data_IF_437518054087
#
_entry.id   IF_437518054087
#
_cell.length_a   1.000
_cell.length_b   1.000
_cell.length_c   1.000
_cell.angle_alpha   90.00
_cell.angle_beta   90.00
_cell.angle_gamma   90.00
#
_symmetry.space_group_name_H-M   'P 1'
#
loop_
_entity.id
_entity.type
_entity.pdbx_description
1 polymer ?
#
# COMPACT_ATOMS: atom_id res chain seq x y z
N UNK A 1 -3.84 8.88 -23.04
CA UNK A 1 -3.21 7.72 -23.08
C UNK A 1 -2.68 7.02 -21.41
N UNK A 2 -3.67 6.80 -20.41
CA UNK A 2 -3.20 6.94 -19.64
C UNK A 2 -2.53 5.31 -19.54
N UNK A 3 -1.71 5.48 -19.96
CA UNK A 3 -0.64 3.94 -19.49
C UNK A 3 -0.15 3.49 -18.01
N UNK A 4 -0.34 2.78 -17.73
CA UNK A 4 -0.45 2.04 -16.41
C UNK A 4 1.08 1.73 -16.40
N UNK A 5 1.87 2.26 -15.57
CA UNK A 5 3.00 2.09 -15.02
C UNK A 5 3.07 1.63 -13.69
N UNK A 6 4.39 0.62 -13.43
CA UNK A 6 4.68 0.39 -11.87
C UNK A 6 5.66 1.55 -11.11
N UNK A 7 5.15 1.61 -9.98
CA UNK A 7 5.87 2.95 -9.53
C UNK A 7 6.29 2.15 -8.16
N UNK A 8 7.77 2.52 -7.99
CA UNK A 8 8.29 1.97 -6.37
C UNK A 8 8.32 3.40 -5.49
N UNK A 9 8.25 3.03 -4.49
CA UNK A 9 8.05 4.08 -3.49
C UNK A 9 9.18 3.63 -2.27
N UNK A 10 10.34 4.41 -2.17
CA UNK A 10 11.26 4.40 -0.98
C UNK A 10 11.43 5.40 -0.27
N UNK A 11 11.84 5.21 0.97
CA UNK A 11 11.80 5.88 1.80
C UNK A 11 13.46 6.29 2.40
N UNK A 12 13.74 7.31 3.04
CA UNK A 12 15.39 7.94 3.56
C UNK A 12 14.68 9.11 4.70
N UNK A 13 15.55 7.69 5.64
CA UNK A 13 15.64 8.80 7.13
C UNK A 13 17.01 9.56 7.29
N UNK A 14 17.01 11.08 7.19
CA UNK A 14 18.07 12.20 7.21
C UNK A 14 18.23 12.55 8.59
N UNK A 15 19.28 13.08 9.07
CA UNK A 15 19.22 14.06 10.19
C UNK A 15 18.82 15.45 9.63
N UNK A 16 18.27 15.88 10.44
CA UNK A 16 17.53 17.22 10.25
C UNK A 16 16.67 17.68 11.24
N UNK A 17 15.68 19.01 10.68
CA UNK A 17 14.57 19.34 11.48
C UNK A 17 13.54 18.11 11.04
N UNK A 18 12.94 17.87 12.01
CA UNK A 18 11.82 16.83 11.89
C UNK A 18 10.57 17.02 10.42
N UNK A 19 10.56 16.06 9.54
CA UNK A 19 9.52 16.55 8.19
C UNK A 19 9.65 15.33 7.66
N UNK A 20 8.00 15.57 7.25
CA UNK A 20 7.70 14.26 6.38
C UNK A 20 7.54 14.94 4.77
N UNK A 21 8.61 14.91 3.85
CA UNK A 21 8.39 15.29 2.21
C UNK A 21 8.43 13.69 1.39
N UNK A 22 7.32 14.35 0.76
CA UNK A 22 6.60 13.24 -0.59
C UNK A 22 7.35 14.06 -1.93
N UNK A 23 8.38 13.06 -2.88
CA UNK A 23 8.34 13.56 -3.66
C UNK A 23 7.88 12.16 -4.65
N UNK A 24 7.34 13.40 -6.33
CA UNK A 24 6.85 12.20 -7.26
C UNK A 24 5.22 12.45 -7.25
N UNK A 25 4.48 12.93 -5.74
CA UNK A 25 3.01 13.53 -6.51
C UNK A 25 2.89 14.36 -6.95
N UNK A 26 1.60 14.84 -7.96
CA UNK A 26 1.09 16.14 -7.79
C UNK A 26 0.85 16.60 -6.83
N UNK A 27 1.09 18.35 -7.29
CA UNK A 27 1.44 19.16 -5.57
C UNK A 27 -0.02 18.96 -5.01
N UNK A 28 -1.22 19.12 -5.15
CA UNK A 28 -2.37 19.12 -4.29
C UNK A 28 -1.71 17.40 -3.53
N UNK A 29 -1.60 16.64 -4.27
CA UNK A 29 -1.77 15.48 -3.40
C UNK A 29 -0.91 15.00 -2.77
N UNK A 30 0.16 15.72 -2.56
CA UNK A 30 1.12 15.75 -1.60
C UNK A 30 0.75 15.76 -0.46
N UNK A 31 0.40 17.15 -0.55
CA UNK A 31 -0.50 17.71 1.18
C UNK A 31 -1.24 16.61 2.04
N UNK A 32 -2.33 16.81 1.01
CA UNK A 32 -3.47 15.47 1.32
C UNK A 32 -2.82 14.07 1.80
N UNK A 33 -1.75 13.35 0.92
CA UNK A 33 -1.43 12.03 1.52
C UNK A 33 -0.72 12.51 2.73
N UNK A 34 0.20 13.37 2.79
CA UNK A 34 0.60 13.61 4.40
C UNK A 34 0.09 13.59 5.37
N UNK A 35 -0.99 14.23 5.41
CA UNK A 35 -2.08 14.34 6.16
C UNK A 35 -2.73 13.36 6.61
N UNK A 36 -3.49 12.48 5.66
CA UNK A 36 -3.81 11.72 6.17
C UNK A 36 -2.62 10.24 6.43
N UNK A 37 -1.50 10.12 6.37
CA UNK A 37 -0.80 9.40 6.71
C UNK A 37 -0.21 9.39 7.71
N UNK A 38 0.09 10.99 8.17
CA UNK A 38 -0.12 11.01 9.50
C UNK A 38 -0.57 10.99 10.80
N UNK A 39 -1.82 11.01 10.27
CA UNK A 39 -3.35 11.01 11.26
C UNK A 39 -3.25 9.14 11.26
N UNK A 40 -3.48 8.67 10.58
CA UNK A 40 -3.26 7.35 10.43
C UNK A 40 -2.10 6.44 11.37
N UNK A 41 -0.98 7.37 11.60
CA UNK A 41 0.20 6.73 12.18
C UNK A 41 -0.16 6.94 13.60
N UNK A 42 -0.52 8.38 13.90
CA UNK A 42 -0.46 8.99 15.17
C UNK A 42 -2.18 8.12 15.70
N UNK A 43 -2.88 7.90 15.12
CA UNK A 43 -3.98 6.87 15.59
C UNK A 43 -3.32 5.52 15.94
N UNK A 44 -2.45 5.28 15.84
CA UNK A 44 -1.80 3.82 16.54
C UNK A 44 -0.79 4.49 17.51
N UNK A 45 -1.01 5.24 18.25
CA UNK A 45 0.39 6.09 18.82
C UNK A 45 2.10 5.90 18.54
N UNK A 46 1.97 5.62 16.94
CA UNK A 46 3.17 6.10 16.54
C UNK A 46 4.31 6.83 16.96
N UNK A 47 5.29 6.68 17.16
CA UNK A 47 6.25 7.91 17.51
C UNK A 47 7.00 8.31 16.37
N UNK A 48 6.50 9.50 15.95
CA UNK A 48 7.70 9.50 14.60
C UNK A 48 8.85 10.11 14.60
N UNK A 49 9.88 8.93 14.36
CA UNK A 49 11.67 9.84 14.30
C UNK A 49 12.08 11.01 14.56
N UNK A 50 12.53 11.76 15.36
CA UNK A 50 13.10 12.56 15.16
C UNK A 50 13.98 13.10 13.78
N UNK A 51 13.71 12.97 12.55
CA UNK A 51 14.38 12.46 11.88
C UNK A 51 13.64 13.62 10.24
N UNK A 52 14.47 13.68 9.42
CA UNK A 52 13.95 13.85 8.03
C UNK A 52 13.59 12.99 7.34
N UNK A 53 12.47 12.64 6.98
CA UNK A 53 11.61 11.67 6.60
C UNK A 53 11.96 12.10 4.91
N UNK A 54 12.20 11.34 3.69
CA UNK A 54 11.92 11.64 2.48
C UNK A 54 11.08 10.11 1.87
N UNK A 55 10.05 10.78 1.13
CA UNK A 55 9.44 9.42 0.49
C UNK A 55 9.37 10.05 -0.78
N UNK A 56 10.02 8.92 -1.96
CA UNK A 56 10.52 8.96 -2.73
C UNK A 56 9.33 8.03 -3.76
N UNK A 57 8.36 8.62 -4.96
CA UNK A 57 7.81 8.05 -5.49
C UNK A 57 8.56 8.00 -7.07
N UNK A 58 9.43 6.94 -7.66
CA UNK A 58 9.76 6.72 -9.03
C UNK A 58 8.74 5.83 -9.78
N UNK A 59 9.16 6.14 -11.25
CA UNK A 59 9.86 7.30 -11.61
C UNK A 59 9.05 9.17 -11.70
N UNK A 60 10.52 10.17 -11.06
CA UNK A 60 9.83 11.32 -10.65
C UNK A 60 9.59 12.45 -11.97
N UNK A 61 9.76 11.71 -12.95
CA UNK A 61 8.95 12.57 -13.96
C UNK A 61 7.61 12.46 -14.93
N UNK A 62 6.96 11.11 -14.02
CA UNK A 62 5.76 11.21 -14.39
C UNK A 62 4.93 11.52 -13.37
N UNK A 63 3.88 12.26 -13.67
CA UNK A 63 3.04 12.41 -12.88
C UNK A 63 2.54 11.62 -12.21
N UNK A 64 2.18 11.82 -11.09
CA UNK A 64 1.95 10.40 -9.94
C UNK A 64 0.06 11.09 -9.15
N UNK A 65 -1.16 11.05 -9.37
CA UNK A 65 -1.72 11.30 -8.56
C UNK A 65 -2.74 10.00 -8.18
N UNK A 66 -3.12 10.02 -6.92
CA UNK A 66 -3.75 8.63 -6.26
C UNK A 66 -3.98 8.54 -4.95
N UNK A 67 -4.83 8.28 -4.35
CA UNK A 67 -4.90 8.05 -2.94
C UNK A 67 -4.45 6.59 -2.52
N UNK A 68 -4.19 5.70 -3.54
CA UNK A 68 -3.56 4.56 -3.06
C UNK A 68 -2.29 4.16 -2.50
N UNK A 69 -1.48 5.40 -2.54
CA UNK A 69 -0.22 5.19 -2.39
C UNK A 69 0.11 5.25 -0.98
N UNK A 70 -1.14 6.20 -0.51
CA UNK A 70 -1.07 6.30 1.29
C UNK A 70 -0.37 5.19 1.98
N UNK A 71 -1.27 3.74 1.70
CA UNK A 71 -0.75 2.81 2.47
C UNK A 71 0.85 2.48 2.51
N UNK A 72 1.32 2.37 0.79
CA UNK A 72 2.85 1.62 1.18
C UNK A 72 3.45 2.99 1.79
N UNK A 73 3.47 4.46 1.73
CA UNK A 73 4.05 5.31 2.49
C UNK A 73 3.70 5.55 3.90
N UNK A 74 2.86 5.06 4.14
CA UNK A 74 2.36 5.15 6.05
C UNK A 74 3.36 3.54 6.41
N UNK A 75 3.18 2.43 5.81
CA UNK A 75 4.38 1.18 6.10
C UNK A 75 6.01 1.35 6.02
N UNK A 76 6.24 2.00 4.81
CA UNK A 76 7.97 2.66 4.80
C UNK A 76 8.09 3.12 6.14
N UNK A 77 7.37 4.00 6.62
CA UNK A 77 7.49 4.67 7.76
C UNK A 77 7.97 3.99 8.89
N UNK A 78 6.47 3.36 9.11
CA UNK A 78 6.13 2.42 10.14
C UNK A 78 7.35 0.93 10.18
N UNK A 79 7.76 0.66 9.06
CA UNK A 79 8.53 -0.23 9.26
C UNK A 79 10.16 0.06 8.84
N UNK A 80 10.26 1.04 8.71
CA UNK A 80 11.82 1.79 8.90
C UNK A 80 12.99 0.86 9.19
N UNK A 81 12.58 0.43 10.56
CA UNK A 81 13.57 -0.87 11.63
C UNK A 81 13.76 -1.75 10.57
N UNK A 82 12.45 -2.31 10.06
CA UNK A 82 12.84 -3.89 9.45
C UNK A 82 12.64 -3.25 7.47
N UNK A 83 13.55 -4.80 7.50
CA UNK A 83 14.25 -4.64 6.38
C UNK A 83 14.11 -5.47 5.21
N UNK A 84 14.12 -6.59 5.38
CA UNK A 84 14.07 -7.91 4.53
C UNK A 84 12.69 -8.22 4.38
N UNK A 85 11.84 -7.71 3.35
CA UNK A 85 10.78 -8.07 2.93
C UNK A 85 10.98 -8.55 1.55
N UNK A 86 9.87 -9.75 1.24
CA UNK A 86 10.17 -10.18 -0.06
C UNK A 86 9.04 -9.39 -1.08
N UNK A 87 9.02 -8.91 -2.46
CA UNK A 87 8.71 -7.94 -3.10
C UNK A 87 7.21 -8.30 -3.40
N UNK A 88 6.35 -6.88 -2.70
CA UNK A 88 5.11 -6.64 -2.52
C UNK A 88 4.47 -5.93 -3.34
N UNK A 89 3.33 -5.60 -4.04
CA UNK A 89 2.73 -4.81 -4.09
C UNK A 89 1.69 -3.81 -3.28
N UNK A 90 1.98 -2.68 -2.44
CA UNK A 90 1.13 -2.64 -1.72
C UNK A 90 -0.13 -1.08 -2.04
N UNK A 91 -1.08 -1.54 -1.96
CA UNK A 91 -2.24 -0.83 -2.60
C UNK A 91 -3.17 0.03 -1.36
N UNK A 92 -3.63 1.17 -1.37
CA UNK A 92 -4.63 1.69 -0.16
C UNK A 92 -4.52 3.00 0.08
N UNK A 93 -6.09 3.56 0.15
CA UNK A 93 -6.02 4.69 0.85
C UNK A 93 -6.06 4.52 1.89
N UNK A 94 -5.99 5.85 3.47
CA UNK A 94 -6.05 5.93 4.65
C UNK A 94 -6.93 7.04 5.31
N UNK A 95 -8.02 6.30 5.74
CA UNK A 95 -8.59 7.09 6.40
C UNK A 95 -8.00 7.65 7.71
N UNK A 96 -8.15 8.88 8.22
CA UNK A 96 -7.87 9.30 9.49
C UNK A 96 -7.27 8.53 10.32
N UNK A 97 -8.42 7.74 10.75
CA UNK A 97 -8.50 6.75 11.72
C UNK A 97 -7.63 4.99 11.73
N UNK A 98 -6.97 5.65 10.27
CA UNK A 98 -6.59 4.59 10.39
C UNK A 98 -7.12 3.20 9.08
N UNK A 99 -7.85 3.37 8.79
CA UNK A 99 -8.54 2.61 7.99
C UNK A 99 -7.98 2.69 6.97
N UNK A 100 -7.80 1.42 6.02
CA UNK A 100 -7.66 1.20 4.84
C UNK A 100 -8.78 0.80 3.79
N UNK A 101 -8.88 1.56 2.78
CA UNK A 101 -10.27 1.88 2.08
C UNK A 101 -9.54 2.03 0.47
N UNK A 102 -10.81 1.34 -0.56
CA UNK A 102 -10.17 0.96 -1.68
C UNK A 102 -10.19 2.44 -3.01
N UNK A 103 -9.46 2.68 -3.92
CA UNK A 103 -10.13 3.75 -4.64
C UNK A 103 -10.82 3.00 -5.72
N UNK A 104 -11.67 3.79 -6.53
CA UNK A 104 -12.20 3.91 -7.67
C UNK A 104 -11.19 2.46 -8.89
N UNK A 105 -10.53 3.26 -8.91
CA UNK A 105 -9.02 2.67 -9.98
C UNK A 105 -8.44 1.10 -9.70
N UNK A 106 -8.19 0.80 -8.02
CA UNK A 106 -7.73 -0.30 -8.02
C UNK A 106 -8.03 -1.50 -8.55
N UNK A 107 -9.29 -2.09 -9.14
CA UNK A 107 -9.74 -3.09 -9.26
C UNK A 107 -8.42 -2.90 -11.12
N UNK A 108 -8.98 -2.23 -12.07
CA UNK A 108 -8.61 -1.96 -12.85
C UNK A 108 -6.45 -2.26 -13.05
N UNK A 109 -5.70 -1.64 -12.01
CA UNK A 109 -4.27 -1.83 -11.52
C UNK A 109 -4.64 -3.39 -11.49
N UNK A 110 -5.14 -3.93 -10.68
CA UNK A 110 -4.86 -5.05 -9.99
C UNK A 110 -4.66 -6.43 -11.57
N UNK A 111 -6.11 -5.82 -12.60
CA UNK A 111 -6.00 -6.35 -13.58
C UNK A 111 -5.00 -6.40 -14.63
N UNK A 112 -4.70 -5.19 -14.53
CA UNK A 112 -3.43 -4.62 -15.35
C UNK A 112 -2.07 -5.38 -14.35
N UNK A 113 -1.89 -5.40 -13.32
CA UNK A 113 -0.81 -6.38 -13.03
C UNK A 113 -0.82 -7.79 -13.35
N UNK A 114 -2.08 -8.33 -13.09
CA UNK A 114 -2.40 -9.62 -13.42
C UNK A 114 -2.10 -9.86 -15.43
N UNK A 115 -1.50 -9.20 -15.73
CA UNK A 115 -1.40 -9.34 -17.20
C UNK A 115 0.05 -9.35 -17.20
N UNK A 116 0.21 -8.21 -16.51
CA UNK A 116 2.16 -7.43 -17.27
C UNK A 116 3.15 -8.41 -15.88
N UNK A 117 2.93 -8.58 -14.71
CA UNK A 117 3.57 -9.19 -13.97
C UNK A 117 2.79 -10.41 -13.26
N UNK A 118 2.63 -11.73 -14.28
CA UNK A 118 1.85 -13.04 -13.28
C UNK A 118 2.65 -13.28 -12.11
N UNK A 119 2.02 -14.01 -11.12
CA UNK A 119 2.67 -14.16 -9.95
C UNK A 119 3.10 -13.40 -9.06
N UNK A 120 2.91 -12.12 -8.95
CA UNK A 120 3.02 -11.21 -8.03
C UNK A 120 2.41 -11.05 -6.73
N UNK A 121 2.83 -10.97 -5.48
CA UNK A 121 2.10 -10.48 -4.09
C UNK A 121 1.85 -9.01 -4.15
N UNK A 122 0.13 -8.88 -3.56
CA UNK A 122 -0.70 -7.73 -3.68
C UNK A 122 -1.15 -7.85 -2.47
N UNK A 123 -1.12 -6.33 -1.81
CA UNK A 123 -1.98 -6.48 -0.35
C UNK A 123 -2.93 -5.40 -0.80
N UNK A 124 -3.93 -5.35 -0.29
CA UNK A 124 -4.54 -4.17 -0.58
C UNK A 124 -5.82 -4.38 0.14
N UNK A 125 -7.15 -3.36 0.15
CA UNK A 125 -8.28 -3.45 1.12
C UNK A 125 -9.38 -4.20 1.27
N UNK A 126 -9.50 -4.66 2.27
CA UNK A 126 -10.35 -5.73 2.34
C UNK A 126 -12.03 -5.55 1.82
N UNK A 127 -12.28 -4.52 1.28
CA UNK A 127 -13.65 -4.21 1.04
C UNK A 127 -13.68 -4.89 -0.38
N UNK A 128 -12.41 -4.27 -0.98
CA UNK A 128 -12.45 -4.98 -2.66
C UNK A 128 -11.56 -6.60 -2.82
N UNK A 129 -11.78 -7.29 -1.52
CA UNK A 129 -11.14 -8.36 -1.85
C UNK A 129 -11.82 -9.54 -2.15
N UNK A 130 -13.36 -9.09 -2.00
CA UNK A 130 -14.37 -10.40 -2.98
C UNK A 130 -14.02 -10.40 -4.41
N UNK A 131 -14.09 -9.15 -4.88
CA UNK A 131 -13.99 -8.74 -6.44
C UNK A 131 -12.65 -9.42 -6.95
N UNK A 132 -11.65 -8.96 -6.30
CA UNK A 132 -9.92 -9.02 -6.41
C UNK A 132 -9.75 -10.72 -6.51
N UNK A 133 -10.51 -11.28 -5.72
CA UNK A 133 -10.53 -12.86 -5.58
C UNK A 133 -10.46 -13.66 -7.22
N UNK A 134 -11.14 -13.14 -8.24
CA UNK A 134 -11.65 -13.30 -9.32
C UNK A 134 -10.76 -13.36 -10.17
N UNK A 135 -9.66 -12.37 -9.82
CA UNK A 135 -8.57 -11.90 -10.63
C UNK A 135 -7.45 -12.90 -10.48
N UNK A 136 -7.02 -14.01 -11.97
CA UNK A 136 -6.28 -14.83 -11.48
C UNK A 136 -4.71 -14.45 -11.70
N UNK A 137 -3.95 -15.04 -11.86
CA UNK A 137 -2.33 -14.78 -11.54
C UNK A 137 -2.04 -13.78 -10.53
N UNK A 138 -2.51 -14.03 -9.27
CA UNK A 138 -1.56 -13.26 -8.52
C UNK A 138 -1.88 -13.46 -7.31
N UNK A 139 -1.31 -13.20 -6.45
CA UNK A 139 -1.27 -13.93 -5.04
C UNK A 139 -1.35 -12.98 -3.17
N UNK A 140 -2.93 -12.72 -3.97
CA UNK A 140 -3.76 -11.85 -3.08
C UNK A 140 -3.39 -11.91 -1.61
N UNK A 141 -3.35 -10.70 -1.02
CA UNK A 141 -3.77 -10.36 0.49
C UNK A 141 -4.63 -9.11 0.70
N UNK A 142 -5.44 -9.44 1.97
CA UNK A 142 -6.36 -7.86 2.31
C UNK A 142 -5.77 -7.44 3.63
N UNK A 143 -5.91 -6.23 3.95
CA UNK A 143 -6.28 -6.14 5.46
C UNK A 143 -7.56 -4.43 5.37
N UNK A 144 -7.69 -4.34 6.90
CA UNK A 144 -8.56 -3.81 7.03
C UNK A 144 -8.15 -2.12 7.62
N UNK A 145 -7.46 -2.28 7.71
CA UNK A 145 -6.75 -1.13 8.77
C UNK A 145 -4.93 -1.04 8.84
N UNK A 146 -4.01 -0.02 9.10
CA UNK A 146 -3.00 0.12 8.79
C UNK A 146 -2.27 -0.71 10.04
N UNK A 147 -3.59 -0.82 10.92
CA UNK A 147 -2.35 -1.97 12.38
C UNK A 147 -1.86 -2.99 11.75
N UNK A 148 -3.67 -3.90 11.01
CA UNK A 148 -3.07 -5.16 10.38
C UNK A 148 -2.41 -4.72 9.34
N UNK A 149 -2.03 -4.08 8.61
CA UNK A 149 -1.01 -4.14 7.44
C UNK A 149 0.39 -4.05 8.37
N UNK A 150 0.38 -3.41 9.22
CA UNK A 150 1.92 -3.51 9.90
C UNK A 150 2.22 -4.84 10.37
N UNK A 151 1.27 -5.42 10.69
CA UNK A 151 1.08 -6.71 11.81
C UNK A 151 1.51 -7.91 10.50
N UNK A 152 0.50 -7.99 9.48
CA UNK A 152 1.43 -8.31 8.32
C UNK A 152 2.65 -8.84 7.66
N UNK A 153 3.43 -7.67 8.08
CA UNK A 153 4.40 -7.40 7.44
C UNK A 153 5.55 -7.83 8.95
N UNK A 154 4.87 -8.44 9.77
CA UNK A 154 5.87 -8.45 11.08
C UNK A 154 5.44 -9.89 12.00
N UNK A 155 4.02 -10.46 11.27
CA UNK A 155 4.02 -11.86 11.88
C UNK A 155 3.34 -13.12 10.92
N UNK A 156 3.92 -13.63 10.61
CA UNK A 156 4.06 -14.48 9.43
C UNK A 156 2.79 -15.53 9.59
N UNK A 157 2.30 -15.58 10.87
CA UNK A 157 1.03 -16.28 10.74
C UNK A 157 -0.32 -15.33 10.49
N UNK A 158 -0.39 -14.01 11.15
CA UNK A 158 -1.40 -13.06 10.68
C UNK A 158 -1.12 -13.10 9.04
N UNK A 159 -0.41 -12.96 8.19
CA UNK A 159 -0.13 -13.16 7.14
C UNK A 159 -0.50 -13.89 6.49
N UNK A 160 -0.68 -15.19 6.75
CA UNK A 160 -0.86 -16.13 6.05
C UNK A 160 -2.68 -16.78 6.15
N UNK A 161 -2.83 -15.46 7.35
CA UNK A 161 -4.68 -15.49 7.55
C UNK A 161 -5.14 -14.44 6.58
N UNK A 162 -4.41 -13.51 6.06
CA UNK A 162 -4.97 -12.83 5.32
C UNK A 162 -5.37 -12.72 3.98
N UNK A 163 -4.85 -14.10 3.28
CA UNK A 163 -4.91 -14.70 2.20
C UNK A 163 -5.86 -14.55 1.69
N UNK A 164 -6.50 -13.86 0.62
CA UNK A 164 -7.66 -13.76 0.11
C UNK A 164 -7.24 -15.31 -1.20
N UNK A 165 -8.30 -16.39 -1.06
CA UNK A 165 -8.77 -17.27 -1.72
C UNK A 165 -9.53 -17.38 -2.96
N UNK A 166 -8.71 -17.47 -4.12
CA UNK A 166 -9.26 -17.71 -5.20
C UNK A 166 -10.63 -18.18 -5.08
N UNK A 167 -12.14 -17.99 -5.37
CA UNK A 167 -13.31 -18.85 -5.41
C UNK A 167 -13.94 -18.73 -6.29
N UNK A 168 -13.31 -20.38 -7.22
CA UNK A 168 -13.75 -20.80 -8.32
C UNK A 168 -14.98 -21.26 -7.77
N UNK A 169 -16.08 -20.95 -8.02
CA UNK A 169 -17.81 -21.39 -7.54
C UNK A 169 -18.04 -22.97 -8.49
N UNK A 170 -17.10 -23.16 -9.50
CA UNK A 170 -17.49 -24.69 -9.78
C UNK A 170 -16.69 -25.92 -9.12
N UNK A 171 -15.37 -24.97 -8.62
CA UNK A 171 -14.68 -26.12 -7.50
C UNK A 171 -14.93 -26.38 -6.34
N UNK A 172 -15.70 -25.19 -5.64
CA UNK A 172 -16.38 -25.31 -4.52
C UNK A 172 -16.68 -26.72 -4.18
N UNK A 173 -17.56 -26.95 -5.08
CA UNK A 173 -18.54 -28.13 -5.14
C UNK A 173 -17.46 -29.39 -5.03
N UNK A 174 -16.03 -29.55 -5.15
CA UNK A 174 -15.28 -30.57 -5.40
C UNK A 174 -14.90 -30.97 -3.96
#
# INVERSE_FOLDING_TARGET
>A
NDELRLVDVESSFNRGLPALNIVGLAGASIKESAERVKSALLSLNFSFPAQKIIINLSPSDMPKSGRHFDLPIALLIALQKERDFEPIFVFGELGLDGGVKSTASLFSILLFLSAKAPGSRVLIPQEIAQKAGAIPNLEIYAVSNLAEAIKFFLEPEFTASCRVGSVHPLFSNL
#
